data_IF_429206896580
#
_entry.id   IF_429206896580
#
_cell.length_a   1.000
_cell.length_b   1.000
_cell.length_c   1.000
_cell.angle_alpha   90.00
_cell.angle_beta   90.00
_cell.angle_gamma   90.00
#
_symmetry.space_group_name_H-M   'P 1'
#
loop_
_entity.id
_entity.type
_entity.pdbx_description
1 polymer ?
#
# COMPACT_ATOMS: atom_id res chain seq x y z
N UNK A 1 22.19 33.82 50.31
CA UNK A 1 21.81 32.78 49.19
C UNK A 1 21.02 31.69 50.31
N UNK A 2 19.79 32.19 50.35
CA UNK A 2 18.62 31.01 50.74
C UNK A 2 18.81 29.70 50.19
N UNK A 3 18.83 28.50 51.54
CA UNK A 3 19.06 27.02 51.09
C UNK A 3 17.57 27.23 50.02
N UNK A 4 16.36 27.46 50.65
CA UNK A 4 15.33 27.84 49.79
C UNK A 4 15.10 28.20 48.30
N UNK A 5 16.35 28.82 47.69
CA UNK A 5 16.49 29.20 46.53
C UNK A 5 17.14 27.53 45.31
N UNK A 6 17.55 26.80 46.10
CA UNK A 6 18.73 25.52 45.25
C UNK A 6 17.58 24.54 45.40
N UNK A 7 16.46 24.27 46.28
CA UNK A 7 15.91 23.38 45.91
C UNK A 7 14.91 23.22 44.96
N UNK A 8 14.19 24.72 44.66
CA UNK A 8 13.23 25.07 43.68
C UNK A 8 13.94 24.86 42.27
N UNK A 9 15.43 25.24 41.70
CA UNK A 9 16.22 24.90 40.79
C UNK A 9 16.22 23.60 40.35
N UNK A 10 16.49 22.59 41.39
CA UNK A 10 16.38 21.28 41.60
C UNK A 10 14.97 20.24 40.92
N UNK A 11 14.33 20.78 41.60
CA UNK A 11 12.75 20.58 41.20
C UNK A 11 12.53 20.91 40.07
N UNK A 12 13.06 21.79 39.07
CA UNK A 12 12.61 22.60 37.68
C UNK A 12 13.42 21.57 36.45
N UNK A 13 14.39 20.95 37.05
CA UNK A 13 15.40 19.93 36.63
C UNK A 13 15.23 18.76 36.03
N UNK A 14 14.30 18.42 37.05
CA UNK A 14 13.96 16.87 37.26
C UNK A 14 12.56 16.89 36.04
N UNK A 15 11.65 17.94 36.36
CA UNK A 15 10.21 18.14 34.90
C UNK A 15 10.58 18.01 33.66
N UNK A 16 11.70 18.79 33.98
CA UNK A 16 12.30 18.75 32.16
C UNK A 16 12.60 17.23 31.62
N UNK A 17 12.85 16.00 32.54
CA UNK A 17 13.24 14.73 31.97
C UNK A 17 12.31 14.11 31.75
N UNK A 18 10.81 14.05 32.08
CA UNK A 18 10.09 13.72 31.61
C UNK A 18 8.98 13.73 30.60
N UNK A 19 9.89 14.11 29.22
CA UNK A 19 9.33 14.24 27.82
C UNK A 19 9.42 12.72 27.21
N UNK A 20 7.92 12.44 27.07
CA UNK A 20 7.98 11.22 26.79
C UNK A 20 8.56 10.41 25.48
N UNK A 21 9.78 9.95 25.96
CA UNK A 21 9.84 8.65 24.19
C UNK A 21 8.90 8.23 24.25
N UNK A 22 7.91 8.24 23.08
CA UNK A 22 6.66 7.56 22.55
C UNK A 22 6.01 8.13 21.74
N UNK A 23 6.68 8.24 20.06
CA UNK A 23 6.25 8.63 19.27
C UNK A 23 6.60 7.88 17.93
N UNK A 24 7.29 7.27 17.22
CA UNK A 24 8.09 7.04 16.05
C UNK A 24 7.22 5.74 15.68
N UNK A 25 7.40 4.88 16.53
CA UNK A 25 6.63 3.48 16.69
C UNK A 25 4.92 3.41 15.67
N UNK A 26 4.52 4.02 16.21
CA UNK A 26 2.90 4.32 16.19
C UNK A 26 2.74 4.54 15.03
N UNK A 27 3.17 5.82 14.69
CA UNK A 27 3.33 6.45 13.26
C UNK A 27 3.17 6.06 12.41
N UNK A 28 5.02 4.98 12.23
CA UNK A 28 5.07 4.29 10.95
C UNK A 28 4.18 3.17 10.89
N UNK A 29 3.47 2.41 12.35
CA UNK A 29 2.67 1.40 12.15
C UNK A 29 1.54 1.66 11.39
N UNK A 30 0.85 2.60 11.91
CA UNK A 30 -0.39 3.16 11.44
C UNK A 30 -0.57 3.60 9.70
N UNK A 31 0.52 4.26 9.41
CA UNK A 31 0.99 4.45 8.09
C UNK A 31 1.30 3.05 7.11
N UNK A 32 1.93 2.08 7.64
CA UNK A 32 1.90 0.95 7.01
C UNK A 32 0.70 0.23 6.54
N UNK A 33 -0.18 0.16 7.73
CA UNK A 33 -1.07 -0.53 8.17
C UNK A 33 -2.31 0.01 6.80
N UNK A 34 -2.10 1.36 6.84
CA UNK A 34 -2.88 2.74 6.41
C UNK A 34 -2.41 2.21 4.41
N UNK A 35 -0.92 1.84 3.82
CA UNK A 35 -0.42 1.56 2.89
C UNK A 35 -1.09 0.22 2.20
N UNK A 36 -0.76 -1.04 3.22
CA UNK A 36 -1.45 -2.35 3.08
C UNK A 36 -2.84 -2.35 2.51
N UNK A 37 -3.96 -1.68 3.42
CA UNK A 37 -5.20 -1.75 2.88
C UNK A 37 -5.30 -0.92 1.66
N UNK A 38 -4.98 0.05 1.00
CA UNK A 38 -4.95 0.69 -0.02
C UNK A 38 -4.71 0.02 -1.50
N UNK A 39 -3.21 -0.38 -0.75
CA UNK A 39 -2.83 -1.72 -1.87
C UNK A 39 -4.26 -2.95 -2.14
N UNK A 40 -4.14 -3.49 -1.16
CA UNK A 40 -5.32 -4.37 -1.14
C UNK A 40 -6.63 -4.04 -1.73
N UNK A 41 -7.17 -2.59 -0.82
CA UNK A 41 -8.26 -2.34 -2.14
C UNK A 41 -8.28 -2.45 -3.46
N UNK A 42 -6.56 -1.46 -4.12
CA UNK A 42 -6.52 -0.90 -5.14
C UNK A 42 -6.38 -2.49 -6.19
N UNK A 43 -5.87 -3.31 -5.71
CA UNK A 43 -5.88 -4.46 -6.32
C UNK A 43 -6.66 -5.68 -6.71
N UNK A 44 -8.02 -5.39 -5.31
CA UNK A 44 -9.27 -6.25 -5.42
C UNK A 44 -9.20 -7.35 -4.24
N UNK A 45 -7.89 -7.22 -3.57
CA UNK A 45 -8.02 -8.17 -2.39
C UNK A 45 -8.93 -8.07 -1.33
N UNK A 46 -8.99 -6.64 -1.21
CA UNK A 46 -10.03 -6.93 0.18
C UNK A 46 -11.15 -5.55 -0.36
N UNK A 47 -12.21 -5.92 -0.37
CA UNK A 47 -13.70 -4.74 -0.87
C UNK A 47 -13.49 -3.80 -0.26
N UNK A 48 -13.78 -2.22 -0.78
CA UNK A 48 -14.38 -1.64 -0.85
C UNK A 48 -15.40 -1.31 0.39
N UNK A 49 -14.95 -0.34 1.75
CA UNK A 49 -16.34 -0.75 2.70
C UNK A 49 -16.89 0.42 1.98
N UNK A 50 -18.71 0.78 2.38
CA UNK A 50 -19.58 1.27 1.60
C UNK A 50 -19.53 2.93 1.65
N UNK A 51 -18.49 3.02 3.12
CA UNK A 51 -18.74 4.84 3.83
C UNK A 51 -17.44 4.90 3.30
N UNK A 52 -16.67 5.84 2.93
CA UNK A 52 -15.07 6.55 2.65
C UNK A 52 -14.77 6.77 3.93
N UNK A 53 -14.81 5.82 4.72
CA UNK A 53 -14.32 7.23 6.30
C UNK A 53 -13.93 6.40 7.30
N UNK A 54 -13.82 5.15 7.13
CA UNK A 54 -12.85 4.04 7.82
C UNK A 54 -12.29 3.16 7.64
N UNK A 55 -11.14 3.48 7.54
CA UNK A 55 -9.71 2.15 7.46
C UNK A 55 -9.79 1.61 8.52
N UNK A 56 -10.90 0.83 8.54
CA UNK A 56 -11.07 0.05 10.31
C UNK A 56 -11.73 -1.43 9.91
N UNK A 57 -10.79 -2.27 8.88
CA UNK A 57 -11.26 -3.66 8.75
C UNK A 57 -11.26 -4.24 9.69
N UNK A 58 -11.58 -5.37 10.09
CA UNK A 58 -12.01 -6.11 11.29
C UNK A 58 -10.14 -7.31 10.70
N UNK A 59 -9.79 -7.40 11.94
CA UNK A 59 -7.96 -8.04 11.98
C UNK A 59 -8.28 -9.31 11.13
N UNK A 60 -9.70 -9.91 11.08
CA UNK A 60 -9.63 -11.38 10.10
C UNK A 60 -9.44 -10.99 8.88
N UNK A 61 -10.22 -9.99 8.13
CA UNK A 61 -10.29 -9.45 6.72
C UNK A 61 -9.59 -9.16 6.61
N UNK A 62 -8.65 -8.58 7.04
CA UNK A 62 -7.52 -8.10 6.57
C UNK A 62 -6.37 -8.92 6.45
N UNK A 63 -5.92 -10.05 7.48
CA UNK A 63 -5.40 -11.39 7.82
C UNK A 63 -5.95 -11.78 6.25
N UNK A 64 -6.92 -12.36 6.27
CA UNK A 64 -7.60 -13.17 4.80
C UNK A 64 -6.90 -12.47 3.46
N UNK A 65 -7.27 -11.14 3.28
CA UNK A 65 -6.85 -10.47 2.53
C UNK A 65 -5.63 -10.49 1.82
N UNK A 66 -4.32 -10.42 3.13
CA UNK A 66 -3.12 -10.68 2.98
C UNK A 66 -2.61 -12.17 2.23
N UNK A 67 -3.46 -12.99 2.66
CA UNK A 67 -3.15 -14.26 2.68
C UNK A 67 -3.68 -14.82 1.21
N UNK A 68 -4.81 -13.97 0.25
CA UNK A 68 -5.00 -14.27 -1.19
C UNK A 68 -3.63 -13.47 -1.50
N UNK A 69 -3.58 -12.24 -1.39
CA UNK A 69 -2.03 -11.51 -2.01
C UNK A 69 -0.88 -12.63 -2.21
N UNK A 70 -0.57 -13.14 -0.60
CA UNK A 70 0.64 -14.29 -0.65
C UNK A 70 0.19 -15.55 -1.65
N UNK A 71 -0.94 -16.19 -1.60
CA UNK A 71 -1.33 -17.12 -2.72
C UNK A 71 -0.96 -16.66 -4.04
N UNK A 72 -1.45 -15.56 -4.54
CA UNK A 72 -1.37 -14.86 -6.11
C UNK A 72 0.12 -14.76 -6.28
N UNK A 73 0.94 -14.01 -5.34
CA UNK A 73 2.35 -14.34 -5.85
C UNK A 73 3.39 -15.37 -5.17
N UNK A 74 2.39 -16.39 -4.73
CA UNK A 74 3.29 -17.82 -4.64
C UNK A 74 4.16 -17.74 -3.54
N UNK A 75 4.16 -16.96 -2.63
CA UNK A 75 4.96 -16.08 -1.09
C UNK A 75 4.20 -16.75 -0.16
N UNK A 76 5.04 -17.80 0.65
CA UNK A 76 5.39 -18.28 1.38
C UNK A 76 4.33 -17.43 2.72
N UNK A 77 3.40 -17.67 3.37
CA UNK A 77 2.95 -17.24 4.33
C UNK A 77 1.84 -17.42 5.01
N UNK A 78 1.29 -16.82 6.16
CA UNK A 78 0.08 -17.31 7.25
C UNK A 78 -1.24 -16.33 6.79
N UNK A 79 -0.73 -15.28 6.11
CA UNK A 79 -1.87 -13.59 5.97
C UNK A 79 -1.23 -12.98 6.96
N UNK A 80 0.11 -12.77 7.96
CA UNK A 80 0.31 -11.85 8.18
C UNK A 80 1.38 -11.17 7.27
N UNK A 81 1.63 -9.84 7.59
CA UNK A 81 2.58 -8.75 7.58
C UNK A 81 3.46 -8.77 7.45
N UNK A 82 4.21 -10.19 6.77
CA UNK A 82 6.28 -9.64 6.73
C UNK A 82 7.06 -9.21 5.95
N UNK A 83 8.48 -8.61 6.47
CA UNK A 83 8.93 -8.07 5.39
C UNK A 83 8.97 -8.08 3.94
N UNK A 84 9.22 -9.42 3.72
CA UNK A 84 9.05 -10.12 2.06
C UNK A 84 7.60 -10.02 1.55
N UNK A 85 6.60 -10.01 2.01
CA UNK A 85 5.62 -9.56 1.52
C UNK A 85 5.29 -8.01 1.48
N UNK A 86 5.38 -7.31 2.60
CA UNK A 86 5.64 -5.66 2.21
C UNK A 86 6.51 -5.15 1.16
N UNK A 87 7.82 -6.03 1.20
CA UNK A 87 8.66 -5.94 -0.04
C UNK A 87 8.17 -6.08 -1.51
N UNK A 88 7.55 -7.17 -1.49
CA UNK A 88 6.65 -7.65 -2.70
C UNK A 88 5.68 -6.52 -3.19
N UNK A 89 4.87 -6.42 -2.59
CA UNK A 89 3.84 -5.14 -2.48
C UNK A 89 4.19 -3.67 -2.77
N UNK A 90 5.13 -3.47 -2.62
CA UNK A 90 6.39 -2.10 -2.53
C UNK A 90 6.77 -1.84 -4.07
N UNK A 91 6.75 -3.49 -4.58
CA UNK A 91 7.63 -3.36 -6.58
C UNK A 91 6.77 -2.37 -7.32
N UNK A 92 7.33 -1.78 -8.53
CA UNK A 92 6.65 -1.39 -9.27
C UNK A 92 6.29 -2.58 -9.78
N UNK A 93 4.54 -2.26 -10.63
CA UNK A 93 3.80 -3.12 -11.29
C UNK A 93 2.49 -2.38 -12.09
N UNK A 94 2.06 -3.23 -12.92
CA UNK A 94 0.96 -2.79 -13.38
C UNK A 94 -0.04 -2.42 -12.41
N UNK A 95 -1.18 -1.46 -12.93
CA UNK A 95 -2.13 -0.93 -11.83
C UNK A 95 -3.35 -1.53 -12.11
N UNK A 96 -3.58 -2.63 -13.07
CA UNK A 96 -4.86 -3.32 -13.33
C UNK A 96 -4.76 -4.46 -12.09
N UNK A 97 -6.06 -4.72 -11.89
CA UNK A 97 -6.49 -5.42 -10.31
C UNK A 97 -5.56 -7.04 -10.49
N UNK A 98 -5.65 -7.55 -9.67
CA UNK A 98 -5.47 -8.84 -9.54
C UNK A 98 -6.52 -10.26 -9.61
N UNK A 99 -7.56 -9.27 -9.22
CA UNK A 99 -8.81 -9.79 -8.54
C UNK A 99 -9.93 -9.08 -9.34
N UNK A 100 -10.87 -9.50 -10.10
CA UNK A 100 -11.36 -8.82 -10.23
C UNK A 100 -13.29 -9.47 -10.18
N UNK A 101 -14.02 -8.63 -9.64
CA UNK A 101 -15.15 -8.79 -9.19
C UNK A 101 -15.85 -9.14 -9.92
N UNK A 102 -15.87 -8.87 -11.71
CA UNK A 102 -16.87 -9.08 -12.25
C UNK A 102 -16.04 -10.11 -13.59
N UNK A 103 -16.72 -10.68 -13.85
CA UNK A 103 -16.49 -11.70 -15.33
C UNK A 103 -16.43 -11.12 -16.18
N UNK A 104 -15.19 -9.85 -16.53
CA UNK A 104 -14.42 -9.75 -17.71
C UNK A 104 -14.27 -11.20 -18.48
N UNK A 105 -15.61 -11.74 -19.13
CA UNK A 105 -15.67 -13.14 -20.11
C UNK A 105 -14.28 -12.12 -21.17
N UNK A 106 -13.65 -13.37 -21.92
CA UNK A 106 -12.22 -13.95 -22.69
C UNK A 106 -13.10 -11.67 -23.65
N UNK A 107 -12.16 -11.23 -23.88
CA UNK A 107 -12.74 -10.30 -24.66
C UNK A 107 -11.56 -10.45 -25.93
N UNK A 108 -12.50 -10.53 -27.09
CA UNK A 108 -11.28 -10.79 -28.45
C UNK A 108 -11.86 -10.01 -29.19
N UNK A 109 -10.65 -9.54 -29.88
CA UNK A 109 -10.81 -8.71 -30.90
C UNK A 109 -11.57 -9.44 -32.27
N UNK A 110 -12.72 -8.90 -33.25
CA UNK A 110 -13.44 -9.50 -34.26
C UNK A 110 -12.94 -9.71 -34.94
N UNK A 111 -11.87 -8.32 -35.45
CA UNK A 111 -10.93 -8.62 -36.16
C UNK A 111 -9.35 -8.62 -36.08
N UNK A 112 -8.54 -8.88 -36.71
CA UNK A 112 -6.96 -9.13 -36.41
C UNK A 112 -6.50 -7.92 -36.83
N UNK A 113 -6.67 -7.24 -37.92
CA UNK A 113 -6.20 -5.77 -38.35
C UNK A 113 -6.29 -4.63 -37.32
N UNK A 114 -6.12 -4.54 -36.70
CA UNK A 114 -5.75 -3.40 -35.26
C UNK A 114 -5.21 -2.24 -35.90
N UNK A 115 -5.53 -1.37 -35.47
CA UNK A 115 -5.27 0.34 -35.63
C UNK A 115 -4.96 0.92 -34.76
N UNK A 116 -4.17 1.15 -34.43
CA UNK A 116 -3.74 2.21 -32.89
C UNK A 116 -3.34 3.98 -33.63
N UNK A 117 -3.76 4.74 -31.83
CA UNK A 117 -3.76 6.08 -32.68
C UNK A 117 -3.42 6.83 -30.69
N UNK A 118 -2.23 7.18 -30.71
CA UNK A 118 -1.69 8.67 -29.56
C UNK A 118 -2.46 9.77 -29.54
N UNK A 119 -3.01 10.48 -28.89
CA UNK A 119 -3.38 11.83 -28.69
C UNK A 119 -1.95 12.90 -28.72
N UNK A 120 -1.45 12.66 -27.97
CA UNK A 120 -0.16 12.99 -28.01
C UNK A 120 1.06 11.75 -28.00
N UNK A 121 1.86 11.69 -28.72
CA UNK A 121 3.02 11.00 -28.86
C UNK A 121 4.44 11.74 -29.19
N UNK A 122 5.60 11.54 -28.53
CA UNK A 122 7.02 12.04 -29.30
C UNK A 122 7.50 10.55 -29.97
N UNK A 123 8.64 10.82 -31.03
CA UNK A 123 9.05 10.03 -31.57
C UNK A 123 9.93 8.67 -30.83
N UNK A 124 9.75 8.80 -29.35
CA UNK A 124 10.08 7.90 -29.14
C UNK A 124 9.28 6.87 -27.91
N UNK A 125 7.76 7.53 -28.01
CA UNK A 125 6.56 6.60 -27.67
C UNK A 125 6.09 5.71 -29.16
N UNK A 126 6.41 6.28 -30.03
CA UNK A 126 5.89 5.95 -31.62
C UNK A 126 6.75 4.59 -32.15
N UNK A 127 8.52 4.65 -31.73
CA UNK A 127 9.10 4.06 -31.51
C UNK A 127 9.07 2.82 -30.64
N UNK A 128 8.64 2.66 -29.53
CA UNK A 128 8.89 2.05 -28.66
C UNK A 128 7.53 1.20 -28.81
N UNK A 129 6.21 2.16 -29.65
CA UNK A 129 4.52 1.46 -30.00
C UNK A 129 4.58 0.03 -30.64
N UNK A 130 5.63 0.74 -31.46
CA UNK A 130 5.90 0.49 -33.23
C UNK A 130 6.87 -1.34 -32.52
N UNK A 131 7.76 -1.51 -31.94
CA UNK A 131 8.31 -2.42 -31.61
C UNK A 131 7.55 -3.47 -30.44
N UNK A 132 6.54 -2.94 -29.70
CA UNK A 132 5.54 -3.30 -28.72
C UNK A 132 4.71 -4.15 -29.74
N UNK A 133 3.93 -3.89 -31.09
CA UNK A 133 3.30 -4.20 -31.65
C UNK A 133 4.06 -4.93 -33.23
N UNK A 134 4.89 -5.36 -33.19
CA UNK A 134 5.71 -6.01 -34.12
C UNK A 134 5.92 -7.58 -34.37
N UNK A 135 5.05 -8.21 -33.35
CA UNK A 135 4.95 -9.43 -33.27
C UNK A 135 3.94 -10.10 -34.43
#
# INVERSE_FOLDING_TARGET
MSLTFIVIIIVFVTFTTTTTIRTTASTNRESIDTEVILYLQKYGYLSKADNNTQLSFEEGELKQAISLFQEYYQIQGDGTLNNYTLYQMRKPRCDLPDIYEYNIGRRKWAKTHLTWNFQLADPQTLQTTEFAFSL
#
